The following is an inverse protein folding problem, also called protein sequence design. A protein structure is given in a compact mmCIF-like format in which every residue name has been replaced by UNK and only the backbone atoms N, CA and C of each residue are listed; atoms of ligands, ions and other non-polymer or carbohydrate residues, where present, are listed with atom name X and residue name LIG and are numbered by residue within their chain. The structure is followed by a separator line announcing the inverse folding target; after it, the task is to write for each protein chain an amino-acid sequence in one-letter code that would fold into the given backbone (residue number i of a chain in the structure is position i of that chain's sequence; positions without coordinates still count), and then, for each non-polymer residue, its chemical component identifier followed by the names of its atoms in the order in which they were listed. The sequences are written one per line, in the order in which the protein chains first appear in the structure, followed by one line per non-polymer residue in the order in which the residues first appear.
data_IF_712646906213
#
_entry.id   IF_712646906213
#
_cell.length_a   1.000
_cell.length_b   1.000
_cell.length_c   1.000
_cell.angle_alpha   90.00
_cell.angle_beta   90.00
_cell.angle_gamma   90.00
#
_symmetry.space_group_name_H-M   'P 1'
#
loop_
_entity.id
_entity.type
_entity.pdbx_description
1 polymer ?
#
# COMPACT_ATOMS: atom_id res chain seq x y z
N UNK A 1 11.54 -3.92 -13.41
CA UNK A 1 10.92 -3.80 -14.58
C UNK A 1 9.58 -2.42 -13.84
N UNK A 2 9.19 -2.10 -14.42
CA UNK A 2 8.55 -0.46 -13.82
C UNK A 2 7.31 -0.98 -14.16
N UNK A 3 6.14 -0.55 -12.83
CA UNK A 3 4.98 -0.75 -12.95
C UNK A 3 4.18 0.57 -13.94
N UNK A 4 4.28 0.25 -14.78
CA UNK A 4 3.58 1.44 -15.47
C UNK A 4 2.00 1.59 -14.41
N UNK A 5 1.57 2.87 -14.50
CA UNK A 5 0.05 3.41 -13.89
C UNK A 5 0.07 3.29 -12.35
N UNK A 6 1.45 2.53 -11.67
CA UNK A 6 1.17 2.50 -10.40
C UNK A 6 1.78 3.81 -9.73
N UNK A 7 1.19 4.57 -9.52
CA UNK A 7 2.38 6.10 -9.28
C UNK A 7 2.32 6.10 -7.88
N UNK A 8 1.47 5.05 -6.74
CA UNK A 8 1.74 5.31 -5.37
C UNK A 8 1.60 4.28 -5.13
N UNK A 9 2.24 3.83 -3.91
CA UNK A 9 2.40 2.74 -2.76
C UNK A 9 1.58 3.23 -1.32
N UNK A 10 0.94 2.51 -0.85
CA UNK A 10 0.66 2.98 0.88
C UNK A 10 0.38 1.26 1.22
N UNK A 11 1.07 1.30 2.57
CA UNK A 11 0.92 0.27 3.51
C UNK A 11 -0.25 0.78 4.26
N UNK A 12 -1.45 0.25 4.69
CA UNK A 12 -2.14 0.36 5.81
C UNK A 12 -3.74 -0.83 6.10
N UNK A 13 -2.93 -1.03 7.12
CA UNK A 13 -3.48 -2.78 7.49
C UNK A 13 -5.48 -2.29 7.37
N UNK A 14 -5.63 -0.98 7.39
CA UNK A 14 -7.60 -1.03 7.34
C UNK A 14 -7.72 -1.27 5.89
N UNK A 15 -6.55 -0.95 4.66
CA UNK A 15 -6.73 -0.74 3.81
C UNK A 15 -7.51 0.43 3.25
N UNK A 16 -8.71 0.28 2.80
CA UNK A 16 -9.74 1.25 2.09
C UNK A 16 -10.39 1.86 3.03
N UNK A 17 -9.76 3.17 3.94
CA UNK A 17 -10.18 3.92 5.14
C UNK A 17 -10.90 5.37 4.43
N UNK A 18 -11.98 5.43 4.22
CA UNK A 18 -13.10 6.43 4.24
C UNK A 18 -12.65 7.95 3.78
N UNK A 19 -12.19 8.58 5.25
CA UNK A 19 -11.84 10.13 4.75
C UNK A 19 -10.60 10.28 4.61
N UNK A 20 -9.53 8.87 4.85
CA UNK A 20 -7.90 9.12 4.69
C UNK A 20 -8.00 8.84 2.84
N UNK A 21 -8.72 7.66 2.38
CA UNK A 21 -8.50 7.60 0.80
C UNK A 21 -9.31 8.74 0.27
N UNK A 22 -10.26 9.40 0.86
CA UNK A 22 -10.59 10.68 0.65
C UNK A 22 -9.22 11.60 0.03
N UNK A 23 -8.78 11.72 0.94
CA UNK A 23 -7.74 12.68 1.31
C UNK A 23 -6.49 12.46 0.13
N UNK A 24 -5.97 11.27 0.01
CA UNK A 24 -4.93 10.95 -0.65
C UNK A 24 -5.51 11.12 -2.14
N UNK A 25 -6.69 10.60 -2.38
CA UNK A 25 -7.14 10.40 -3.78
C UNK A 25 -6.88 11.57 -4.45
N UNK A 26 -7.74 12.95 -3.44
CA UNK A 26 -7.61 13.90 -3.88
C UNK A 26 -6.47 14.74 -4.60
N UNK A 27 -5.63 14.39 -3.65
CA UNK A 27 -4.10 15.36 -3.61
C UNK A 27 -3.46 14.45 -4.84
N UNK A 28 -3.38 13.49 -4.57
CA UNK A 28 -2.59 12.44 -5.51
C UNK A 28 -3.14 12.36 -7.25
N UNK A 29 -4.96 13.20 -7.19
CA UNK A 29 -5.51 12.65 -8.10
C UNK A 29 -5.39 11.15 -9.09
N UNK A 30 -6.03 10.50 -7.85
CA UNK A 30 -6.15 8.89 -8.28
C UNK A 30 -7.01 8.53 -9.03
N UNK A 31 -7.30 7.53 -10.37
CA UNK A 31 -8.17 7.62 -11.02
C UNK A 31 -8.47 5.94 -10.64
N UNK A 32 -7.61 4.54 -9.45
CA UNK A 32 -8.12 3.52 -9.46
C UNK A 32 -7.26 3.36 -7.84
N UNK A 33 -8.36 3.33 -6.43
CA UNK A 33 -7.58 2.47 -5.47
C UNK A 33 -7.90 0.84 -6.16
N UNK A 34 -6.19 0.35 -5.63
CA UNK A 34 -6.20 -1.07 -5.79
C UNK A 34 -5.94 -1.79 -4.58
N UNK A 35 -6.71 -2.50 -3.86
CA UNK A 35 -5.94 -3.81 -2.44
C UNK A 35 -5.67 -4.48 -3.45
N UNK A 36 -4.35 -5.17 -2.82
CA UNK A 36 -3.95 -6.24 -3.35
C UNK A 36 -3.95 -7.05 -1.81
N UNK A 37 -4.29 -8.23 -1.53
CA UNK A 37 -4.37 -9.13 -0.19
C UNK A 37 -5.33 -10.55 -0.96
N UNK A 38 -4.68 -11.22 -0.65
CA UNK A 38 -5.25 -12.58 -1.33
C UNK A 38 -6.66 -12.82 -0.08
N UNK A 39 -6.85 -12.60 1.28
CA UNK A 39 -7.84 -12.69 1.94
C UNK A 39 -8.92 -11.85 1.49
N UNK A 40 -8.46 -11.13 1.30
CA UNK A 40 -9.44 -9.81 1.29
C UNK A 40 -10.12 -10.58 -0.21
N UNK A 41 -9.32 -10.76 -1.09
CA UNK A 41 -9.74 -10.39 -2.56
C UNK A 41 -10.64 -11.99 -2.68
N UNK A 42 -10.78 -13.14 -1.75
CA UNK A 42 -10.97 -13.80 -1.33
C UNK A 42 -12.35 -13.91 -0.58
N UNK A 43 -12.74 -12.77 0.06
CA UNK A 43 -13.66 -12.65 0.75
C UNK A 43 -14.84 -11.73 0.48
N UNK A 44 -16.17 -11.94 -0.02
CA UNK A 44 -16.68 -10.99 -0.70
C UNK A 44 -17.68 -9.98 0.05
N UNK A 45 -17.60 -10.64 1.31
CA UNK A 45 -18.18 -9.60 2.42
C UNK A 45 -17.63 -8.10 2.55
N UNK A 46 -16.09 -8.54 2.60
CA UNK A 46 -14.96 -7.48 3.17
C UNK A 46 -15.13 -6.58 1.85
N UNK A 47 -14.91 -7.32 0.77
CA UNK A 47 -14.48 -6.56 -0.60
C UNK A 47 -15.59 -5.58 -0.81
N UNK A 48 -17.20 -6.16 -0.12
CA UNK A 48 -18.25 -4.75 -0.48
C UNK A 48 -18.09 -4.01 0.34
N UNK A 49 -17.53 -4.09 1.98
CA UNK A 49 -17.28 -2.74 2.90
C UNK A 49 -16.10 -2.57 2.24
N UNK A 50 -15.13 -2.84 1.61
CA UNK A 50 -14.03 -1.90 1.41
C UNK A 50 -14.70 -0.98 -0.11
N UNK A 51 -15.60 -1.32 -0.81
CA UNK A 51 -15.79 -0.81 -2.05
C UNK A 51 -16.82 0.51 -1.58
N UNK A 52 -17.69 0.20 -0.70
CA UNK A 52 -18.26 1.60 0.10
C UNK A 52 -17.60 2.49 0.45
N UNK A 53 -16.04 2.37 0.46
CA UNK A 53 -14.94 3.49 1.15
C UNK A 53 -14.46 4.36 0.30
N UNK A 54 -14.84 3.65 -0.73
CA UNK A 54 -14.30 4.26 -2.05
C UNK A 54 -14.73 5.39 -2.90
N UNK A 55 -13.98 6.92 -2.79
CA UNK A 55 -14.88 8.05 -3.07
C UNK A 55 -15.29 8.04 -4.25
N UNK A 56 -16.44 8.86 -4.80
CA UNK A 56 -17.32 8.61 -6.21
C UNK A 56 -16.41 9.02 -6.84
N UNK A 57 -16.84 8.18 -7.84
CA UNK A 57 -16.00 8.34 -9.67
C UNK A 57 -14.23 8.22 -9.51
N UNK A 58 -14.34 7.39 -8.18
CA UNK A 58 -12.83 6.63 -8.24
C UNK A 58 -12.72 4.74 -8.55
N UNK A 59 -12.04 4.44 -9.62
CA UNK A 59 -12.53 2.83 -9.52
C UNK A 59 -11.88 2.11 -8.77
N UNK A 60 -12.41 1.25 -8.74
CA UNK A 60 -11.65 0.09 -7.26
C UNK A 60 -11.44 -1.38 -7.65
N UNK A 61 -10.13 -1.74 -7.48
CA UNK A 61 -10.19 -3.35 -7.75
C UNK A 61 -9.39 -3.98 -6.04
N UNK A 62 -9.99 -5.15 -5.93
CA UNK A 62 -9.67 -5.66 -4.67
C UNK A 62 -9.28 -7.06 -5.37
N UNK A 63 -7.89 -7.35 -5.04
CA UNK A 63 -7.32 -8.39 -6.46
C UNK A 63 -6.37 -9.20 -5.66
N UNK A 64 -6.27 -10.63 -5.79
CA UNK A 64 -4.86 -11.40 -5.34
C UNK A 64 -3.44 -10.79 -5.58
N UNK A 65 -2.42 -11.15 -5.03
CA UNK A 65 -1.25 -10.88 -5.29
C UNK A 65 -0.67 -11.49 -6.40
N UNK A 66 -1.09 -12.68 -6.80
CA UNK A 66 -1.13 -13.03 -8.23
C UNK A 66 -1.47 -12.42 -9.32
N UNK A 67 -2.75 -12.28 -9.33
CA UNK A 67 -3.56 -11.24 -10.18
C UNK A 67 -3.02 -10.09 -10.43
N UNK A 68 -2.49 -9.27 -9.38
CA UNK A 68 -1.78 -8.08 -9.23
C UNK A 68 -0.42 -8.14 -10.33
N UNK A 69 -0.16 -9.60 -9.89
CA UNK A 69 2.08 -9.32 -10.81
C UNK A 69 1.17 -9.31 -11.78
N UNK A 70 0.37 -10.48 -12.07
CA UNK A 70 -0.05 -11.11 -13.85
C UNK A 70 -0.16 -9.38 -14.77
N UNK A 71 -1.03 -8.96 -14.19
CA UNK A 71 -2.12 -7.26 -14.89
C UNK A 71 -0.42 -5.95 -15.04
N UNK A 72 0.18 -5.96 -14.02
CA UNK A 72 1.04 -4.85 -13.41
C UNK A 72 2.28 -5.73 -14.75
N UNK A 73 2.60 -6.75 -15.27
CA UNK A 73 3.57 -7.30 -15.79
C UNK A 73 2.88 -6.88 -17.45
N UNK A 74 1.47 -7.06 -17.34
CA UNK A 74 0.68 -7.12 -18.27
C UNK A 74 0.64 -6.02 -18.85
N UNK A 75 1.08 -4.51 -18.53
CA UNK A 75 0.79 -3.13 -18.45
C UNK A 75 -0.44 -2.71 -18.71
N UNK A 76 -1.69 -3.53 -18.04
CA UNK A 76 -2.85 -3.06 -18.00
C UNK A 76 -3.23 -2.02 -17.31
N UNK A 77 -2.65 -1.32 -16.36
CA UNK A 77 -2.84 0.30 -15.62
C UNK A 77 -2.22 1.04 -16.07
N UNK A 78 -1.58 0.67 -17.63
CA UNK A 78 -1.06 2.09 -18.30
C UNK A 78 -1.78 2.85 -18.27
N UNK A 79 -1.47 4.29 -17.88
CA UNK A 79 -2.19 5.72 -18.55
C UNK A 79 -3.37 5.92 -17.10
N UNK A 80 -3.38 5.02 -16.34
CA UNK A 80 -3.93 5.29 -15.05
C UNK A 80 -3.12 5.93 -13.84
N UNK A 81 -3.70 6.20 -12.98
CA UNK A 81 -3.23 7.12 -12.08
C UNK A 81 -3.42 5.70 -10.57
N UNK A 82 -2.79 5.22 -10.26
CA UNK A 82 -3.16 4.24 -9.13
C UNK A 82 -2.55 4.15 -8.01
N UNK A 83 -3.56 4.10 -6.75
CA UNK A 83 -2.94 4.23 -5.80
C UNK A 83 -3.03 2.68 -5.35
N UNK A 84 -1.53 2.09 -5.16
CA UNK A 84 -1.92 0.77 -4.76
C UNK A 84 -1.53 0.33 -2.95
N UNK A 85 -2.33 -0.31 -2.42
CA UNK A 85 -2.84 -0.16 -0.72
C UNK A 85 -2.15 -1.63 -0.95
N UNK A 86 -1.46 -2.02 0.65
CA UNK A 86 -1.35 -3.50 1.11
C UNK A 86 -1.35 -3.21 2.70
N UNK A 87 -1.29 -4.30 3.41
CA UNK A 87 -1.34 -4.53 4.44
C UNK A 87 0.07 -4.51 5.25
N UNK A 88 1.40 -4.96 4.71
CA UNK A 88 2.12 -5.22 5.13
C UNK A 88 3.36 -5.28 4.09
N UNK A 89 4.69 -4.28 4.77
CA UNK A 89 6.29 -4.60 3.62
C UNK A 89 6.32 -5.82 3.59
N UNK A 90 5.80 -6.95 3.90
CA UNK A 90 5.98 -8.37 3.52
C UNK A 90 5.38 -8.66 2.33
N UNK A 91 4.07 -8.12 1.87
CA UNK A 91 3.32 -8.42 0.96
C UNK A 91 4.45 -7.27 -0.53
N UNK A 92 5.31 -6.06 0.33
CA UNK A 92 5.81 -5.77 -1.03
C UNK A 92 7.18 -6.23 -1.26
N UNK A 93 7.14 -6.97 -0.63
CA UNK A 93 8.47 -8.14 -1.05
C UNK A 93 8.09 -8.94 -2.23
N UNK A 94 7.26 -9.25 -1.98
CA UNK A 94 6.81 -10.26 -3.43
C UNK A 94 6.90 -9.48 -4.72
N UNK A 95 6.55 -8.00 -4.95
CA UNK A 95 6.69 -7.28 -5.74
C UNK A 95 8.01 -7.53 -6.29
N UNK A 96 9.03 -6.93 -5.30
CA UNK A 96 10.16 -6.80 -5.64
C UNK A 96 10.71 -8.42 -6.02
N UNK A 97 10.49 -9.42 -5.33
CA UNK A 97 11.64 -10.57 -6.22
C UNK A 97 10.54 -11.03 -7.45
N UNK A 98 9.26 -10.65 -8.17
CA UNK A 98 8.99 -10.96 -9.02
C UNK A 98 9.79 -9.48 -10.46
N UNK A 99 10.58 -9.20 -9.79
CA UNK A 99 11.61 -8.40 -10.71
C UNK A 99 10.63 -6.71 -11.28
N UNK A 100 10.02 -6.29 -9.97
CA UNK A 100 9.13 -5.24 -10.40
C UNK A 100 9.31 -3.88 -9.54
N UNK A 101 10.19 -3.12 -9.63
CA UNK A 101 10.69 -2.00 -9.32
C UNK A 101 9.17 -0.93 -8.48
N UNK A 102 10.32 -0.80 -7.00
CA UNK A 102 9.44 -0.41 -6.06
C UNK A 102 9.99 1.27 -5.82
N UNK A 103 9.39 2.31 -5.72
CA UNK A 103 10.41 3.76 -5.66
C UNK A 103 9.76 4.21 -4.55
N UNK A 104 9.00 4.83 -4.54
CA UNK A 104 8.55 5.29 -2.61
C UNK A 104 7.46 4.47 -2.57
N UNK A 105 7.38 4.18 -1.23
CA UNK A 105 6.42 3.69 -0.16
C UNK A 105 6.01 4.50 0.54
N UNK A 106 4.53 5.04 0.91
CA UNK A 106 4.37 5.63 2.32
C UNK A 106 3.45 4.19 3.00
N UNK A 107 3.86 4.53 4.37
CA UNK A 107 3.38 3.89 5.93
C UNK A 107 2.32 4.66 6.31
N UNK A 108 0.52 3.97 6.22
CA UNK A 108 -0.24 5.12 6.99
C UNK A 108 -0.83 4.75 7.90
N UNK A 109 -0.97 3.05 8.18
CA UNK A 109 -1.27 2.58 9.29
C UNK A 109 -0.66 0.94 9.54
N UNK A 110 -0.12 0.94 10.96
CA UNK A 110 0.09 -0.55 11.03
C UNK A 110 -0.26 -1.05 13.02
N UNK A 111 -1.31 -1.25 12.42
CA UNK A 111 -2.25 -1.46 13.77
C UNK A 111 -1.08 -2.39 15.17
N UNK A 112 -1.14 -1.54 16.40
CA UNK A 112 -0.33 -2.48 17.26
C UNK A 112 -1.25 -3.97 17.35
N UNK A 113 -0.53 -5.12 17.46
CA UNK A 113 -1.34 -6.73 17.56
C UNK A 113 0.00 -7.72 18.08
N UNK A 114 -0.55 -8.40 18.60
CA UNK A 114 0.49 -9.59 19.17
C UNK A 114 2.02 -9.72 18.50
N UNK A 115 2.75 -9.59 19.35
CA UNK A 115 4.25 -9.10 18.82
C UNK A 115 4.98 -8.53 18.44
N UNK A 116 4.25 -6.85 18.37
CA UNK A 116 4.58 -6.07 17.48
C UNK A 116 5.49 -4.91 18.70
N UNK A 117 6.25 -4.39 18.10
CA UNK A 117 6.98 -3.05 18.59
C UNK A 117 6.42 -1.55 17.97
N UNK A 118 6.17 -1.32 19.12
CA UNK A 118 5.40 0.64 18.65
C UNK A 118 6.59 1.09 17.87
N UNK A 119 6.27 1.39 16.94
CA UNK A 119 7.87 2.18 16.27
C UNK A 119 7.33 4.17 16.19
N UNK A 120 5.79 4.04 15.87
CA UNK A 120 4.78 5.34 16.26
C UNK A 120 3.68 4.76 16.54
N UNK A 121 2.94 6.05 17.38
CA UNK A 121 1.51 5.62 17.63
C UNK A 121 0.75 4.57 16.69
N UNK A 122 1.11 5.24 15.08
CA UNK A 122 0.07 4.41 14.15
C UNK A 122 0.88 3.53 13.65
N UNK A 123 2.17 3.09 13.80
CA UNK A 123 2.90 2.25 13.29
C UNK A 123 3.86 1.40 14.34
N UNK A 124 2.89 0.20 14.08
CA UNK A 124 3.90 -0.75 14.93
C UNK A 124 4.25 -2.08 14.16
N UNK A 125 5.08 -3.02 14.24
CA UNK A 125 5.81 -4.12 13.60
C UNK A 125 6.17 -5.02 14.21
N UNK A 126 5.84 -6.64 13.78
CA UNK A 126 6.51 -7.59 13.80
C UNK A 126 8.32 -7.77 13.29
N UNK A 127 8.48 -8.58 13.67
CA UNK A 127 9.89 -8.92 13.67
C UNK A 127 10.21 -9.02 12.20
N UNK A 128 9.67 -9.67 11.23
CA UNK A 128 9.27 -10.35 9.88
C UNK A 128 9.02 -8.79 9.44
N UNK A 129 7.99 -8.09 9.82
CA UNK A 129 7.49 -6.54 9.51
C UNK A 129 8.96 -5.76 9.07
N UNK A 130 9.97 -5.51 10.62
CA UNK A 130 10.82 -5.15 10.28
C UNK A 130 12.10 -5.15 9.94
N UNK A 131 12.72 -6.91 9.38
CA UNK A 131 13.26 -7.30 8.78
C UNK A 131 12.74 -6.66 6.75
N UNK A 132 11.34 -6.96 6.59
CA UNK A 132 11.10 -6.87 5.36
C UNK A 132 11.49 -5.27 5.26
N UNK A 133 10.97 -4.24 6.01
CA UNK A 133 11.26 -2.90 5.81
C UNK A 133 13.12 -2.55 5.42
N UNK A 134 13.64 -3.28 6.45
CA UNK A 134 14.70 -3.09 6.07
C UNK A 134 15.33 -2.93 4.78
N UNK A 135 14.56 -4.53 4.07
CA UNK A 135 15.34 -4.90 3.02
C UNK A 135 14.61 -4.31 1.76
N UNK A 136 13.77 -3.60 2.20
CA UNK A 136 13.40 -2.31 0.71
C UNK A 136 13.86 -1.02 1.05
N UNK A 137 14.50 -0.88 2.16
CA UNK A 137 15.66 0.60 2.65
C UNK A 137 16.71 0.26 2.04
N UNK A 138 17.40 -1.12 2.09
CA UNK A 138 18.48 -1.57 1.05
C UNK A 138 18.33 -1.25 0.15
N UNK A 139 17.02 -1.64 -0.73
CA UNK A 139 17.63 -2.16 -2.44
C UNK A 139 16.69 -0.58 -2.94
N UNK A 140 16.70 0.60 -1.69
CA UNK A 140 16.59 1.76 -1.97
C UNK A 140 15.39 2.57 -2.34
N UNK A 141 14.35 1.94 -1.77
CA UNK A 141 13.04 2.35 -1.56
C UNK A 141 12.98 3.37 -0.82
N UNK A 142 12.46 4.53 -0.87
CA UNK A 142 12.21 5.38 -0.19
C UNK A 142 10.45 5.24 0.69
N UNK A 143 10.83 5.19 2.11
CA UNK A 143 9.62 4.61 2.65
C UNK A 143 9.22 6.19 3.51
N UNK A 144 8.18 6.72 2.99
CA UNK A 144 7.41 7.75 4.35
C UNK A 144 6.67 7.34 5.26
N UNK A 145 6.42 8.26 6.51
CA UNK A 145 5.64 7.75 7.63
C UNK A 145 4.24 8.60 7.85
N UNK A 146 3.91 9.35 6.54
CA UNK A 146 2.43 10.20 6.88
C UNK A 146 1.78 9.81 7.17
N UNK A 147 1.01 10.46 8.16
CA UNK A 147 -0.60 9.32 7.92
C UNK A 147 -1.68 9.66 6.89
N UNK A 148 -1.49 11.28 6.59
CA UNK A 148 -2.29 12.14 5.66
C UNK A 148 -0.90 13.04 4.93
N UNK A 149 -1.85 13.49 3.27
CA UNK A 149 -0.61 13.92 2.35
C UNK A 149 -0.44 15.52 3.03
N UNK A 150 -0.81 15.89 4.11
CA UNK A 150 -0.71 17.49 4.33
C UNK A 150 0.06 17.40 5.78
N UNK A 151 0.44 16.29 6.72
CA UNK A 151 1.10 16.05 7.39
C UNK A 151 2.55 16.51 6.63
N UNK A 152 3.71 16.66 7.78
CA UNK A 152 5.08 17.08 7.29
C UNK A 152 5.48 15.63 6.92
N UNK A 153 5.98 15.73 6.21
CA UNK A 153 7.17 14.32 5.61
C UNK A 153 8.32 13.85 6.53
N UNK A 154 8.25 12.71 7.31
CA UNK A 154 8.58 11.50 8.26
C UNK A 154 9.41 10.72 7.01
N UNK A 155 10.13 10.13 7.57
CA UNK A 155 10.84 9.23 7.19
C UNK A 155 11.15 7.28 8.17
N UNK A 156 10.77 6.61 7.02
CA UNK A 156 10.49 5.28 8.33
C UNK A 156 12.45 5.09 8.72
N UNK A 157 13.45 5.36 7.53
CA UNK A 157 14.14 4.78 8.32
C UNK A 157 15.10 5.81 9.45
N UNK A 158 14.55 6.81 10.12
CA UNK A 158 14.60 7.49 11.46
C UNK A 158 14.12 6.87 12.59
N UNK A 159 12.84 6.36 12.31
CA UNK A 159 12.76 5.35 13.26
C UNK A 159 12.77 3.85 13.32
N UNK A 160 13.24 3.18 12.31
CA UNK A 160 13.28 1.95 12.21
C UNK A 160 14.75 0.97 13.26
#
# INVERSE_FOLDING_TARGET
MEMKGINNIRIDDRLIHGQVATMWSNKLGVTRLMVVNDEVANNDIQKQVLRMAVPAGIASSIITIETALNNIKADKYAGQNVLLIVKSPVDLLLFTEAGLELKTVNVGNMSNRKETTVLRPNISVTTEERAAFKKLLADGVEITTVMTPDDKKTFLKDIL
#
